data_IF_074117682465
#
_entry.id   IF_074117682465
#
_cell.length_a   1.000
_cell.length_b   1.000
_cell.length_c   1.000
_cell.angle_alpha   90.00
_cell.angle_beta   90.00
_cell.angle_gamma   90.00
#
_symmetry.space_group_name_H-M   'P 1'
#
loop_
_entity.id
_entity.type
_entity.pdbx_description
1 polymer ?
#
# COMPACT_ATOMS: atom_id res chain seq x y z
N UNK A 1 39.79 -42.58 5.97
CA UNK A 1 39.55 -42.58 4.81
C UNK A 1 38.25 -42.07 4.16
N UNK A 2 37.23 -42.80 4.33
CA UNK A 2 36.29 -42.55 4.11
C UNK A 2 35.43 -41.93 4.65
N UNK A 3 35.75 -41.43 5.93
CA UNK A 3 34.63 -40.16 7.20
C UNK A 3 35.51 -38.88 6.43
N UNK A 4 36.20 -38.84 6.02
CA UNK A 4 37.09 -37.77 6.21
C UNK A 4 36.71 -37.00 4.39
N UNK A 5 36.30 -38.08 3.49
CA UNK A 5 36.01 -37.59 2.12
C UNK A 5 34.75 -37.89 1.82
N UNK A 6 33.58 -37.98 3.15
CA UNK A 6 32.54 -37.66 3.76
C UNK A 6 32.54 -36.38 3.85
N UNK A 7 32.82 -36.31 4.93
CA UNK A 7 33.09 -35.13 5.51
C UNK A 7 33.47 -33.29 4.54
N UNK A 8 33.93 -33.79 3.47
CA UNK A 8 34.89 -32.79 2.40
C UNK A 8 33.70 -33.10 1.57
N UNK A 9 32.88 -33.92 1.12
CA UNK A 9 32.33 -33.67 0.15
C UNK A 9 30.54 -33.29 0.82
N UNK A 10 30.46 -33.46 1.82
CA UNK A 10 29.11 -32.62 2.52
C UNK A 10 29.41 -31.63 3.16
N UNK A 11 30.63 -30.77 3.27
CA UNK A 11 31.20 -29.52 3.19
C UNK A 11 30.65 -28.38 1.79
N UNK A 12 30.99 -29.35 0.49
CA UNK A 12 30.98 -28.34 -0.37
C UNK A 12 29.52 -28.32 -0.81
N UNK A 13 29.05 -29.34 -0.72
CA UNK A 13 27.04 -29.11 -1.33
C UNK A 13 26.54 -28.42 -0.25
N UNK A 14 26.73 -27.62 0.76
CA UNK A 14 26.38 -26.82 1.87
C UNK A 14 26.72 -25.07 1.79
N UNK A 15 28.17 -24.90 0.88
CA UNK A 15 27.95 -23.82 0.50
C UNK A 15 27.24 -22.56 0.37
N UNK A 16 26.46 -23.11 -1.01
CA UNK A 16 25.17 -22.49 -1.95
C UNK A 16 24.61 -21.83 -0.53
N UNK A 17 24.04 -22.64 0.27
CA UNK A 17 23.11 -22.81 0.53
C UNK A 17 23.47 -21.49 1.69
N UNK A 18 24.53 -21.28 2.55
CA UNK A 18 25.06 -20.65 3.56
C UNK A 18 25.20 -19.42 3.00
N UNK A 19 25.83 -19.14 1.67
CA UNK A 19 26.22 -17.82 0.54
C UNK A 19 24.90 -17.24 0.70
N UNK A 20 23.70 -18.42 0.30
CA UNK A 20 22.85 -17.05 0.29
C UNK A 20 21.80 -16.81 1.26
N UNK A 21 22.12 -17.77 2.36
CA UNK A 21 21.86 -17.31 3.67
C UNK A 21 22.32 -15.83 4.25
N UNK A 22 23.16 -16.03 3.71
CA UNK A 22 24.74 -14.74 4.13
C UNK A 22 24.06 -13.42 3.61
N UNK A 23 23.63 -13.19 2.31
CA UNK A 23 22.92 -12.49 1.19
C UNK A 23 21.37 -12.17 1.40
N UNK A 24 21.11 -12.64 2.29
CA UNK A 24 19.80 -12.77 2.70
C UNK A 24 19.63 -11.86 4.10
N UNK A 25 20.97 -12.30 4.75
CA UNK A 25 20.47 -11.52 5.99
C UNK A 25 21.28 -10.03 6.18
N UNK A 26 22.47 -10.06 4.90
CA UNK A 26 22.90 -8.77 4.67
C UNK A 26 21.50 -7.84 3.74
N UNK A 27 20.72 -8.42 3.14
CA UNK A 27 19.60 -8.03 2.32
C UNK A 27 18.65 -6.78 3.66
N UNK A 28 18.52 -8.26 4.21
CA UNK A 28 17.30 -7.84 5.55
C UNK A 28 18.16 -6.55 6.56
N UNK A 29 19.31 -6.82 6.72
CA UNK A 29 20.15 -5.88 7.88
C UNK A 29 20.25 -4.46 6.52
N UNK A 30 20.56 -4.21 5.67
CA UNK A 30 19.95 -2.86 4.91
C UNK A 30 18.81 -2.85 5.29
N UNK A 31 17.86 -3.74 4.71
CA UNK A 31 16.25 -3.25 4.69
C UNK A 31 15.76 -2.19 6.75
N UNK A 32 16.56 -3.10 7.42
CA UNK A 32 16.22 -2.71 8.77
C UNK A 32 17.13 -1.40 9.36
N UNK A 33 18.34 -1.16 8.73
CA UNK A 33 19.15 -0.36 9.25
C UNK A 33 19.11 1.01 8.15
N UNK A 34 18.65 0.69 6.63
CA UNK A 34 18.24 1.97 5.74
C UNK A 34 17.22 2.27 5.15
N UNK A 35 16.33 1.62 5.67
CA UNK A 35 14.46 1.44 5.26
C UNK A 35 14.07 2.98 4.85
N UNK A 36 14.91 4.11 5.48
CA UNK A 36 14.59 5.31 4.98
C UNK A 36 16.01 6.26 4.39
N UNK A 37 17.22 5.99 4.68
CA UNK A 37 18.50 6.85 5.20
C UNK A 37 19.00 6.75 3.72
N UNK A 38 18.56 6.19 2.57
CA UNK A 38 19.58 5.56 1.74
C UNK A 38 18.75 5.19 0.32
N UNK A 39 18.81 4.99 -0.59
CA UNK A 39 17.91 4.68 -1.89
C UNK A 39 17.95 3.05 -1.79
N UNK A 40 18.85 2.81 -1.19
CA UNK A 40 19.48 1.13 -1.69
C UNK A 40 18.36 0.08 -0.15
N UNK A 41 18.54 1.33 0.79
CA UNK A 41 17.63 0.89 1.91
C UNK A 41 16.30 0.72 1.46
N UNK A 42 15.93 1.51 0.94
CA UNK A 42 14.63 1.96 0.68
C UNK A 42 14.24 1.06 -0.32
N UNK A 43 15.18 0.12 -1.51
CA UNK A 43 14.96 -0.35 -2.21
C UNK A 43 14.84 -1.85 -1.77
N UNK A 44 15.50 -1.77 -0.84
CA UNK A 44 15.46 -3.45 0.35
C UNK A 44 14.16 -3.50 0.99
N UNK A 45 13.74 -2.62 1.77
CA UNK A 45 12.80 -2.56 2.47
C UNK A 45 10.97 -2.98 1.60
N UNK A 46 11.56 -2.13 0.21
CA UNK A 46 10.01 -2.09 -0.56
C UNK A 46 10.18 -3.68 -1.15
N UNK A 47 11.00 -4.12 -0.89
CA UNK A 47 10.94 -5.85 -1.29
C UNK A 47 11.55 -6.53 -0.62
N UNK A 48 10.90 -6.15 1.13
CA UNK A 48 10.90 -7.17 2.03
C UNK A 48 10.10 -8.01 1.88
N UNK A 49 8.53 -8.50 1.93
CA UNK A 49 7.97 -9.85 1.59
C UNK A 49 8.36 -10.40 0.92
N UNK A 50 9.10 -10.56 -0.59
CA UNK A 50 9.89 -11.63 -1.44
C UNK A 50 10.99 -11.96 -0.58
N UNK A 51 11.64 -11.31 0.29
CA UNK A 51 13.08 -11.35 1.65
C UNK A 51 12.09 -12.41 2.20
N UNK A 52 11.01 -12.44 2.99
CA UNK A 52 10.29 -12.87 3.60
C UNK A 52 10.28 -14.74 2.56
N UNK A 53 9.81 -14.65 1.58
CA UNK A 53 9.49 -15.72 0.92
C UNK A 53 11.10 -16.29 0.08
N UNK A 54 12.06 -16.02 0.23
CA UNK A 54 13.78 -16.68 -0.23
C UNK A 54 14.13 -17.31 1.41
N UNK A 55 13.40 -16.46 2.75
CA UNK A 55 13.67 -17.59 3.74
C UNK A 55 13.02 -18.51 3.84
N UNK A 56 11.59 -18.28 3.26
CA UNK A 56 10.97 -19.70 3.82
C UNK A 56 11.69 -20.87 2.84
N UNK A 57 12.01 -20.46 1.48
CA UNK A 57 12.55 -21.38 0.81
C UNK A 57 13.70 -22.19 1.54
N UNK A 58 14.84 -21.13 1.68
CA UNK A 58 15.93 -21.53 2.24
C UNK A 58 16.14 -21.94 4.02
N UNK A 59 14.66 -21.91 4.74
CA UNK A 59 14.67 -22.96 5.27
C UNK A 59 14.19 -23.98 4.93
N UNK A 60 13.24 -24.45 4.30
CA UNK A 60 12.72 -25.38 3.90
C UNK A 60 14.19 -26.44 3.46
N UNK A 61 14.76 -25.85 2.58
CA UNK A 61 16.20 -26.18 1.88
C UNK A 61 17.05 -26.65 2.83
N UNK A 62 17.48 -25.84 4.40
CA UNK A 62 18.00 -26.57 5.50
C UNK A 62 17.42 -27.58 6.25
N UNK A 63 16.09 -27.80 6.25
CA UNK A 63 15.63 -29.00 6.88
C UNK A 63 15.73 -30.08 6.06
N UNK A 64 15.27 -30.12 4.79
CA UNK A 64 15.55 -31.56 4.66
C UNK A 64 16.78 -31.41 4.32
N UNK A 65 17.84 -30.89 3.79
CA UNK A 65 19.21 -31.28 4.16
C UNK A 65 19.92 -31.25 5.11
N UNK A 66 18.94 -31.52 6.26
CA UNK A 66 19.06 -31.87 7.91
C UNK A 66 20.69 -31.11 8.36
N UNK A 67 20.24 -29.60 8.25
CA UNK A 67 21.20 -28.51 9.01
C UNK A 67 20.40 -28.27 10.09
N UNK A 68 19.85 -28.61 10.92
CA UNK A 68 19.39 -28.31 11.92
C UNK A 68 19.42 -26.67 12.79
N UNK A 69 20.77 -26.43 12.92
CA UNK A 69 21.03 -25.31 13.44
C UNK A 69 21.00 -23.95 12.72
N UNK A 70 21.10 -24.26 11.43
CA UNK A 70 20.52 -23.36 10.46
C UNK A 70 18.89 -22.95 9.72
N UNK A 71 18.45 -24.35 9.91
CA UNK A 71 16.71 -24.70 9.74
C UNK A 71 16.16 -23.64 10.90
N UNK A 72 16.34 -24.31 12.09
CA UNK A 72 16.89 -23.26 13.33
C UNK A 72 16.46 -21.79 13.18
N UNK A 73 17.93 -21.43 12.74
CA UNK A 73 17.84 -19.66 12.96
C UNK A 73 17.20 -18.94 11.48
N UNK A 74 16.48 -19.82 10.17
CA UNK A 74 15.91 -19.27 9.00
C UNK A 74 14.22 -19.25 9.58
N UNK A 75 14.06 -20.58 10.48
CA UNK A 75 12.46 -20.24 11.04
C UNK A 75 12.52 -19.28 11.83
N UNK A 76 13.15 -18.93 12.71
CA UNK A 76 13.48 -17.41 13.52
C UNK A 76 12.98 -16.22 12.53
N UNK A 77 13.53 -16.34 11.46
CA UNK A 77 13.87 -15.43 10.27
C UNK A 77 12.92 -14.89 9.65
N UNK A 78 12.18 -16.11 9.25
CA UNK A 78 10.81 -16.23 9.00
C UNK A 78 9.72 -16.10 9.50
N UNK A 79 9.83 -16.11 10.66
CA UNK A 79 8.71 -15.89 11.85
C UNK A 79 8.88 -14.15 11.61
N UNK A 80 10.31 -13.56 12.12
CA UNK A 80 10.57 -12.14 11.88
C UNK A 80 9.82 -11.43 10.72
N UNK A 81 10.36 -11.43 9.86
CA UNK A 81 9.96 -10.62 8.39
C UNK A 81 8.26 -11.09 8.11
N UNK A 82 7.63 -12.32 8.45
CA UNK A 82 6.78 -12.16 8.21
C UNK A 82 5.43 -11.46 9.48
N UNK A 83 6.09 -11.07 10.36
CA UNK A 83 5.58 -10.65 11.39
C UNK A 83 5.95 -8.61 10.65
N UNK A 84 6.92 -8.37 10.58
CA UNK A 84 7.18 -7.12 10.40
C UNK A 84 7.15 -6.75 8.99
N UNK A 85 6.72 -7.50 8.09
CA UNK A 85 5.78 -7.33 6.58
C UNK A 85 4.43 -7.42 6.47
N UNK A 86 3.84 -7.64 8.25
CA UNK A 86 2.72 -7.80 8.10
C UNK A 86 2.01 -9.00 6.79
N UNK A 87 3.10 -10.56 6.64
CA UNK A 87 2.79 -11.31 5.50
C UNK A 87 1.75 -12.00 5.76
N UNK A 88 1.38 -12.14 7.02
CA UNK A 88 0.25 -12.95 7.09
C UNK A 88 -1.06 -11.97 7.40
N UNK A 89 -2.32 -12.50 6.54
CA UNK A 89 -3.45 -11.25 6.66
C UNK A 89 -4.23 -11.96 8.20
N UNK A 90 -4.22 -10.40 8.88
CA UNK A 90 -4.77 -10.94 10.44
C UNK A 90 -6.25 -10.33 9.76
N UNK A 91 -7.27 -11.33 9.35
CA UNK A 91 -8.60 -11.11 9.46
C UNK A 91 -9.26 -10.90 10.71
N UNK A 92 -9.96 -9.78 10.41
CA UNK A 92 -10.94 -9.12 11.46
C UNK A 92 -11.92 -9.75 11.94
N UNK A 93 -12.47 -10.41 12.89
CA UNK A 93 -13.96 -10.90 13.08
C UNK A 93 -14.76 -9.90 11.75
N UNK A 94 -15.66 -11.21 11.43
CA UNK A 94 -16.89 -11.10 10.29
C UNK A 94 -17.72 -10.07 11.18
N UNK A 95 -17.99 -9.08 10.28
CA UNK A 95 -18.55 -8.24 10.95
C UNK A 95 -19.92 -8.07 9.86
N UNK A 96 -21.41 -8.45 10.13
CA UNK A 96 -22.19 -8.28 9.59
C UNK A 96 -22.50 -6.77 8.73
N UNK A 97 -22.32 -7.17 7.25
CA UNK A 97 -22.65 -5.95 6.13
C UNK A 97 -24.28 -5.27 6.80
N UNK A 98 -23.87 -4.20 6.68
CA UNK A 98 -25.06 -3.48 6.71
C UNK A 98 -24.53 -2.37 5.50
N UNK A 99 -26.07 -2.93 4.22
CA UNK A 99 -26.15 -1.94 3.23
C UNK A 99 -26.06 -0.87 3.26
N UNK A 100 -27.07 0.05 4.02
CA UNK A 100 -26.59 1.21 4.26
C UNK A 100 -25.61 1.89 4.96
N UNK A 101 -24.83 1.14 5.43
CA UNK A 101 -23.28 1.29 6.19
C UNK A 101 -22.04 1.05 4.97
N UNK A 102 -22.73 0.49 4.20
CA UNK A 102 -21.47 -0.25 3.29
C UNK A 102 -20.87 1.07 2.49
N UNK A 103 -19.52 1.33 2.46
CA UNK A 103 -18.91 2.13 1.01
C UNK A 103 -17.99 1.10 0.35
N UNK A 104 -17.30 1.77 -0.97
CA UNK A 104 -16.18 1.32 -1.63
C UNK A 104 -15.62 2.22 -2.12
N UNK A 105 -14.07 2.06 -1.72
CA UNK A 105 -13.59 3.00 -2.06
C UNK A 105 -12.18 2.53 -3.33
N UNK A 106 -12.20 3.58 -4.13
CA UNK A 106 -11.22 2.88 -5.27
C UNK A 106 -9.97 4.39 -5.09
N UNK A 107 -8.61 3.35 -5.22
CA UNK A 107 -7.65 4.33 -5.72
C UNK A 107 -6.60 4.05 -6.37
N UNK A 108 -5.94 5.07 -7.20
CA UNK A 108 -5.17 4.89 -8.46
C UNK A 108 -4.37 6.21 -9.05
N UNK A 109 -2.81 5.67 -8.67
CA UNK A 109 -2.01 6.45 -9.57
C UNK A 109 -2.48 6.79 -11.21
N UNK A 110 -2.93 7.42 -11.85
CA UNK A 110 -3.17 7.33 -13.00
C UNK A 110 -1.80 7.67 -14.63
N UNK A 111 -0.87 8.01 -13.55
CA UNK A 111 0.08 8.08 -14.80
C UNK A 111 0.02 9.81 -15.71
N UNK A 112 0.15 10.45 -14.99
CA UNK A 112 -0.05 12.01 -16.20
C UNK A 112 -1.26 12.09 -16.67
N UNK A 113 -2.53 11.35 -15.83
CA UNK A 113 -3.84 11.18 -16.52
C UNK A 113 -3.88 10.29 -17.99
N UNK A 114 -2.76 9.05 -17.64
CA UNK A 114 -1.99 8.26 -18.91
C UNK A 114 -3.25 7.17 -18.82
N UNK A 115 -3.56 6.86 -17.66
CA UNK A 115 -4.68 5.76 -17.38
C UNK A 115 -6.18 5.72 -18.28
N UNK A 116 -6.08 4.90 -18.46
CA UNK A 116 -7.87 4.53 -19.84
C UNK A 116 -8.61 5.02 -18.60
N UNK A 117 -9.32 6.05 -19.17
CA UNK A 117 -10.82 6.79 -18.38
C UNK A 117 -11.89 5.50 -18.48
N UNK A 118 -12.21 5.16 -19.74
CA UNK A 118 -13.12 4.07 -19.85
C UNK A 118 -12.69 3.10 -18.83
N UNK A 119 -11.62 2.54 -18.89
CA UNK A 119 -11.33 1.28 -17.80
C UNK A 119 -11.43 1.44 -16.24
N UNK A 120 -11.26 2.50 -16.15
CA UNK A 120 -11.38 3.47 -14.49
C UNK A 120 -12.85 3.50 -14.42
N UNK A 121 -13.80 3.97 -15.54
CA UNK A 121 -15.06 4.19 -15.59
C UNK A 121 -15.63 2.86 -15.02
N UNK A 122 -15.10 1.39 -16.02
CA UNK A 122 -15.89 0.03 -15.67
C UNK A 122 -15.33 -0.30 -14.37
N UNK A 123 -14.53 0.10 -14.21
CA UNK A 123 -14.11 -0.42 -12.79
C UNK A 123 -15.04 -0.14 -11.30
N UNK A 124 -15.42 1.41 -11.17
CA UNK A 124 -16.07 2.42 -10.69
C UNK A 124 -17.76 1.71 -10.48
N UNK A 125 -18.13 1.18 -12.15
CA UNK A 125 -19.50 0.56 -12.22
C UNK A 125 -19.89 -0.34 -12.12
N UNK A 126 -18.62 -1.44 -12.09
CA UNK A 126 -18.62 -2.96 -11.75
C UNK A 126 -18.24 -3.10 -10.32
N UNK A 127 -17.67 -2.48 -9.61
CA UNK A 127 -17.53 -2.37 -8.22
C UNK A 127 -18.43 -1.91 -7.17
N UNK A 128 -19.20 -0.78 -8.10
CA UNK A 128 -20.16 -0.08 -6.83
C UNK A 128 -19.41 0.76 -6.85
N UNK A 129 -17.97 1.27 -6.88
CA UNK A 129 -17.66 2.17 -6.19
C UNK A 129 -18.36 3.49 -5.73
N UNK A 130 -18.00 4.19 -4.77
CA UNK A 130 -18.70 5.68 -4.02
C UNK A 130 -17.79 6.88 -4.03
N UNK A 131 -16.43 5.89 -3.58
CA UNK A 131 -15.04 7.40 -3.28
C UNK A 131 -14.67 6.62 -4.24
N UNK A 132 -13.62 8.01 -4.84
CA UNK A 132 -12.46 7.16 -5.58
C UNK A 132 -11.37 8.46 -5.43
N UNK A 133 -10.42 8.06 -5.04
CA UNK A 133 -8.96 8.73 -4.89
C UNK A 133 -7.83 8.81 -6.28
N UNK A 134 -8.02 9.69 -7.06
CA UNK A 134 -7.34 9.51 -8.09
C UNK A 134 -5.56 10.28 -8.32
N UNK A 135 -4.86 9.59 -8.61
CA UNK A 135 -3.66 10.72 -8.03
C UNK A 135 -2.86 10.88 -9.51
N UNK A 136 -2.33 12.29 -9.22
CA UNK A 136 -1.52 12.59 -10.95
C UNK A 136 -2.51 12.72 -12.05
N UNK A 137 -3.50 14.03 -11.50
CA UNK A 137 -4.62 13.95 -12.32
C UNK A 137 -4.27 14.99 -13.29
N UNK A 138 -4.55 15.83 -14.32
CA UNK A 138 -4.41 16.95 -14.89
C UNK A 138 -5.37 18.01 -14.78
N UNK A 139 -5.37 19.44 -14.80
CA UNK A 139 -6.85 19.83 -15.23
C UNK A 139 -6.92 19.98 -16.55
N UNK A 140 -6.15 19.42 -17.82
CA UNK A 140 -6.13 19.36 -19.27
C UNK A 140 -7.45 17.89 -19.27
N UNK A 141 -6.67 16.96 -18.33
CA UNK A 141 -7.31 15.58 -18.44
C UNK A 141 -8.72 15.21 -17.98
N UNK A 142 -8.98 16.32 -17.14
CA UNK A 142 -10.58 16.39 -16.07
C UNK A 142 -12.03 16.67 -17.12
N UNK A 143 -11.52 17.23 -18.36
CA UNK A 143 -12.89 17.05 -18.90
C UNK A 143 -13.07 15.31 -19.49
N UNK A 144 -11.99 14.60 -19.62
CA UNK A 144 -12.42 12.88 -20.12
C UNK A 144 -12.70 12.37 -19.12
N UNK A 145 -12.11 12.76 -17.93
CA UNK A 145 -12.52 11.84 -16.84
C UNK A 145 -14.29 11.94 -15.73
N UNK A 146 -13.71 13.58 -15.79
CA UNK A 146 -15.78 13.76 -15.64
C UNK A 146 -16.73 13.98 -16.64
N UNK A 147 -16.93 13.60 -17.52
CA UNK A 147 -17.65 12.85 -18.61
C UNK A 147 -18.17 11.61 -18.24
N UNK A 148 -17.79 10.35 -17.90
CA UNK A 148 -17.39 9.52 -17.58
C UNK A 148 -17.54 8.88 -15.84
N UNK A 149 -16.89 9.61 -15.35
CA UNK A 149 -16.71 9.13 -13.47
C UNK A 149 -18.08 10.40 -13.08
N UNK A 150 -18.31 11.69 -13.58
CA UNK A 150 -19.59 12.42 -13.32
C UNK A 150 -21.16 11.75 -13.20
N UNK A 151 -20.99 11.05 -13.88
CA UNK A 151 -22.48 10.20 -13.94
C UNK A 151 -22.45 9.06 -13.11
N UNK A 152 -21.40 8.60 -12.58
CA UNK A 152 -21.11 7.65 -11.29
C UNK A 152 -21.13 7.78 -9.96
N UNK A 153 -20.16 9.24 -10.12
CA UNK A 153 -19.72 9.82 -8.67
C UNK A 153 -19.76 11.32 -9.49
N UNK A 154 -20.79 11.83 -8.87
CA UNK A 154 -21.15 13.25 -9.19
C UNK A 154 -20.54 14.23 -8.81
N UNK A 155 -19.53 14.24 -7.83
CA UNK A 155 -19.41 15.25 -6.62
C UNK A 155 -18.10 15.08 -6.75
N UNK A 156 -17.15 16.12 -6.89
CA UNK A 156 -15.66 15.90 -6.83
C UNK A 156 -15.07 17.12 -6.20
N UNK A 157 -13.79 16.97 -5.81
CA UNK A 157 -12.68 18.14 -5.74
C UNK A 157 -11.53 17.72 -6.00
N UNK A 158 -10.86 18.62 -6.59
CA UNK A 158 -9.69 18.77 -7.13
C UNK A 158 -8.72 20.08 -7.24
N UNK A 159 -7.50 20.28 -7.26
CA UNK A 159 -6.86 21.61 -6.90
C UNK A 159 -5.96 20.90 -8.31
N UNK A 160 -5.59 21.82 -9.48
CA UNK A 160 -4.61 22.13 -10.42
C UNK A 160 -3.54 22.19 -9.43
N UNK A 161 -2.46 21.24 -9.93
CA UNK A 161 -0.62 21.90 -9.14
C UNK A 161 -0.23 22.71 -10.77
N UNK A 162 0.73 23.09 -10.38
CA UNK A 162 1.49 23.84 -11.43
C UNK A 162 2.41 22.89 -12.34
N UNK A 163 2.59 21.83 -12.02
CA UNK A 163 2.29 21.10 -12.54
C UNK A 163 2.05 19.71 -12.87
N UNK A 164 1.84 19.65 -13.89
CA UNK A 164 0.87 17.99 -14.37
C UNK A 164 0.84 16.57 -13.46
N UNK A 165 1.98 16.54 -12.75
CA UNK A 165 2.73 15.34 -12.00
C UNK A 165 2.18 15.62 -10.83
N UNK A 166 1.77 16.44 -10.47
CA UNK A 166 1.05 17.98 -9.19
C UNK A 166 -0.38 17.30 -8.50
N UNK A 167 -1.19 16.95 -9.56
CA UNK A 167 -2.80 17.09 -9.92
C UNK A 167 -3.23 15.78 -8.46
N UNK A 168 -4.19 16.17 -7.68
CA UNK A 168 -5.02 14.70 -7.10
C UNK A 168 -6.45 15.26 -7.23
N UNK A 169 -7.40 14.01 -7.50
CA UNK A 169 -8.57 14.58 -7.57
C UNK A 169 -9.33 13.61 -7.01
N UNK A 170 -10.42 14.00 -6.24
CA UNK A 170 -11.23 13.29 -4.85
C UNK A 170 -12.55 12.93 -5.75
N UNK A 171 -13.20 12.18 -6.26
CA UNK A 171 -15.00 11.95 -6.96
C UNK A 171 -15.52 10.73 -5.89
N UNK A 172 -16.98 11.37 -5.41
CA UNK A 172 -17.83 11.30 -4.52
C UNK A 172 -19.21 10.95 -5.43
N UNK A 173 -20.02 9.47 -4.81
CA UNK A 173 -20.95 9.35 -5.28
C UNK A 173 -22.23 10.49 -3.75
N UNK A 174 -21.89 10.79 -3.13
CA UNK A 174 -22.31 11.36 -1.81
C UNK A 174 -22.11 13.29 -2.28
N UNK A 175 -22.72 13.79 -2.36
CA UNK A 175 -22.58 15.38 -1.56
C UNK A 175 -21.49 15.65 -0.98
N UNK A 176 -20.48 17.00 -1.26
CA UNK A 176 -19.49 17.06 -0.49
C UNK A 176 -19.84 18.10 0.72
N UNK A 177 -19.94 18.04 2.04
CA UNK A 177 -20.38 18.58 2.95
C UNK A 177 -19.00 19.89 2.96
N UNK A 178 -17.87 19.46 3.40
CA UNK A 178 -16.42 20.50 3.50
C UNK A 178 -15.49 19.33 3.19
N UNK A 179 -14.45 20.43 2.38
CA UNK A 179 -13.72 20.22 1.84
C UNK A 179 -12.18 21.49 2.00
N UNK A 180 -11.31 20.87 1.99
CA UNK A 180 -9.83 21.48 2.04
C UNK A 180 -8.61 20.77 1.53
N UNK A 181 -7.30 21.13 1.83
CA UNK A 181 -6.24 20.47 1.82
C UNK A 181 -5.20 20.58 2.78
N UNK A 182 -4.28 19.19 3.20
CA UNK A 182 -3.80 19.54 4.22
C UNK A 182 -2.43 20.07 3.63
N UNK A 183 -1.74 20.82 4.44
CA UNK A 183 -0.89 21.72 3.95
C UNK A 183 0.75 21.39 3.97
N UNK A 184 1.80 21.58 3.62
CA UNK A 184 2.81 21.12 3.88
C UNK A 184 3.59 19.76 3.07
N UNK A 185 2.60 19.34 2.66
CA UNK A 185 2.95 18.36 1.34
C UNK A 185 3.17 18.45 -0.07
N UNK A 186 4.51 17.80 -0.68
CA UNK A 186 5.06 18.24 -2.35
C UNK A 186 3.58 18.66 -3.18
N UNK A 187 2.79 17.63 -2.91
CA UNK A 187 1.14 17.35 -3.71
C UNK A 187 0.38 17.66 -3.07
N UNK A 188 -0.86 18.58 -3.57
CA UNK A 188 -2.27 18.95 -2.86
C UNK A 188 -2.77 17.74 -2.24
N UNK A 189 -2.74 17.31 -0.82
CA UNK A 189 -2.86 16.34 0.10
C UNK A 189 -5.32 16.84 -0.13
N UNK A 190 -5.27 16.23 -0.44
CA UNK A 190 -6.96 16.58 -0.29
C UNK A 190 -7.89 15.96 0.82
N UNK A 191 -9.13 16.73 1.22
CA UNK A 191 -9.69 16.32 2.52
C UNK A 191 -11.12 16.68 2.03
N UNK A 192 -12.12 15.66 1.91
CA UNK A 192 -13.81 15.65 1.99
C UNK A 192 -14.31 15.17 3.10
N UNK A 193 -15.40 16.09 3.48
CA UNK A 193 -16.37 15.05 4.08
C UNK A 193 -17.64 14.55 3.05
N UNK A 194 -18.18 13.43 3.82
CA UNK A 194 -19.61 12.98 3.28
C UNK A 194 -20.51 12.83 4.09
N UNK A 195 -21.50 12.33 3.92
CA UNK A 195 -22.68 11.78 4.65
C UNK A 195 -22.57 10.36 4.61
N UNK A 196 -22.12 9.59 4.72
CA UNK A 196 -22.78 7.94 4.79
C UNK A 196 -23.48 7.68 5.78
N UNK A 197 -24.84 6.63 5.42
CA UNK A 197 -25.82 5.84 6.51
C UNK A 197 -25.83 6.93 7.78
N UNK A 198 -25.73 8.28 7.93
CA UNK A 198 -26.00 9.46 8.52
C UNK A 198 -24.70 9.57 9.31
N UNK A 199 -23.42 8.83 9.29
CA UNK A 199 -22.61 9.23 10.07
C UNK A 199 -21.58 10.44 8.66
N UNK A 200 -20.57 10.89 9.45
CA UNK A 200 -19.79 12.20 8.45
C UNK A 200 -18.22 10.77 8.57
N UNK A 201 -18.36 10.94 7.04
CA UNK A 201 -16.37 10.09 6.90
C UNK A 201 -16.18 11.25 6.09
N UNK A 202 -14.59 10.94 6.69
CA UNK A 202 -13.51 12.10 6.21
C UNK A 202 -12.81 11.36 5.35
N UNK A 203 -12.24 11.51 3.85
CA UNK A 203 -11.38 10.98 2.93
C UNK A 203 -10.15 11.78 2.74
N UNK A 204 -9.32 11.54 2.86
CA UNK A 204 -8.05 12.06 2.61
C UNK A 204 -7.84 11.21 1.41
N UNK A 205 -7.30 12.13 0.34
CA UNK A 205 -6.65 11.77 -0.76
C UNK A 205 -5.12 12.74 -1.16
N UNK A 206 -4.08 11.78 -1.65
CA UNK A 206 -2.87 11.87 -1.51
C UNK A 206 -2.17 11.39 -2.74
N UNK A 207 -0.98 12.12 -2.79
CA UNK A 207 -0.04 12.18 -3.22
C UNK A 207 1.43 11.99 -2.46
N UNK A 208 2.37 10.99 -2.39
CA UNK A 208 3.92 11.27 -1.13
C UNK A 208 4.90 11.88 -2.76
N UNK A 209 5.48 12.23 -2.19
CA UNK A 209 6.82 12.56 -3.62
C UNK A 209 7.49 11.08 -3.67
N UNK A 210 7.92 11.02 -4.97
CA UNK A 210 8.44 9.99 -5.15
C UNK A 210 10.40 9.53 -3.93
N UNK A 211 10.32 8.78 -3.36
CA UNK A 211 11.31 8.19 -2.85
C UNK A 211 13.19 8.41 -3.60
N UNK A 212 12.68 7.84 -4.94
CA UNK A 212 13.91 8.13 -6.20
C UNK A 212 14.35 9.30 -6.27
N UNK A 213 13.67 10.23 -6.73
CA UNK A 213 13.40 11.83 -6.79
C UNK A 213 13.67 12.60 -5.85
N UNK A 214 13.01 12.62 -4.87
CA UNK A 214 13.58 13.35 -3.26
C UNK A 214 13.30 12.80 -1.96
N UNK A 215 13.99 11.99 -1.45
CA UNK A 215 13.90 10.84 -0.28
C UNK A 215 13.50 12.09 0.91
N UNK A 216 13.96 13.24 1.07
CA UNK A 216 13.90 14.08 1.67
C UNK A 216 12.56 14.60 2.03
N UNK A 217 11.79 15.05 0.91
CA UNK A 217 10.92 15.56 0.52
C UNK A 217 9.77 14.33 0.63
N UNK A 218 10.09 13.28 0.36
CA UNK A 218 9.16 12.00 0.53
C UNK A 218 8.94 11.67 2.20
N UNK A 219 9.93 11.27 2.70
CA UNK A 219 9.91 11.38 4.45
C UNK A 219 9.05 12.75 4.79
N UNK A 220 9.15 13.84 4.45
CA UNK A 220 8.69 14.94 4.83
C UNK A 220 7.37 15.12 4.82
N UNK A 221 6.36 14.71 3.41
CA UNK A 221 5.17 14.36 3.28
C UNK A 221 4.75 13.45 3.98
N UNK A 222 5.55 12.32 4.51
CA UNK A 222 4.67 10.93 5.27
C UNK A 222 4.83 11.83 6.47
N UNK A 223 5.38 12.47 7.08
CA UNK A 223 5.37 12.95 8.30
C UNK A 223 4.29 13.83 8.78
N UNK A 224 4.35 14.60 7.64
CA UNK A 224 3.24 15.76 7.52
C UNK A 224 2.03 15.23 7.59
N UNK A 225 1.68 13.89 6.58
CA UNK A 225 0.40 13.39 7.39
C UNK A 225 0.23 12.13 8.66
N UNK A 226 1.49 12.35 8.99
CA UNK A 226 1.61 11.33 10.15
C UNK A 226 0.92 12.54 11.37
N UNK A 227 1.40 13.75 11.36
CA UNK A 227 1.27 14.37 12.40
C UNK A 227 -0.12 15.24 12.25
N UNK A 228 -0.66 14.92 11.04
CA UNK A 228 -2.22 15.28 10.89
C UNK A 228 -2.98 14.50 11.22
N UNK A 229 -2.93 12.85 10.79
CA UNK A 229 -3.54 12.23 11.57
C UNK A 229 -3.99 11.97 12.93
N UNK A 230 -2.69 11.97 13.53
CA UNK A 230 -2.24 12.06 14.60
C UNK A 230 -3.09 12.92 15.13
N UNK A 231 -3.14 14.25 15.11
CA UNK A 231 -4.58 15.38 15.50
C UNK A 231 -5.61 15.01 15.02
N UNK A 232 -6.00 14.05 14.38
CA UNK A 232 -7.23 13.74 14.04
C UNK A 232 -7.74 12.28 14.41
N UNK A 233 -6.91 11.56 15.35
CA UNK A 233 -7.42 10.48 15.55
C UNK A 233 -8.34 10.14 16.63
N UNK A 234 -8.65 11.19 16.92
CA UNK A 234 -10.14 11.12 17.39
C UNK A 234 -11.44 11.30 16.43
N UNK A 235 -11.13 11.51 15.44
CA UNK A 235 -11.99 11.78 13.89
C UNK A 235 -12.58 10.29 14.16
N UNK A 236 -13.77 10.10 14.12
CA UNK A 236 -14.53 9.02 13.44
C UNK A 236 -14.51 8.77 12.29
N UNK A 237 -14.15 7.43 11.38
CA UNK A 237 -14.53 7.16 10.03
C UNK A 237 -14.06 7.85 9.69
N UNK A 238 -12.30 7.82 9.96
CA UNK A 238 -11.16 8.74 9.12
C UNK A 238 -10.62 7.14 7.90
N UNK A 239 -10.75 7.89 6.81
CA UNK A 239 -10.07 6.85 5.20
C UNK A 239 -8.65 8.39 4.67
N UNK A 240 -8.25 7.13 4.43
CA UNK A 240 -6.84 8.08 4.15
C UNK A 240 -6.13 7.15 3.16
N UNK A 241 -6.44 7.81 1.62
CA UNK A 241 -5.87 7.00 0.55
C UNK A 241 -5.14 7.48 -0.14
N UNK A 242 -4.47 6.86 -1.28
CA UNK A 242 -3.77 7.20 -2.73
C UNK A 242 -2.29 6.42 -2.78
N UNK A 243 -1.60 7.57 -3.99
CA UNK A 243 -0.04 6.66 -3.78
C UNK A 243 1.03 7.60 -2.43
N UNK A 244 1.44 6.83 -1.78
CA UNK A 244 2.16 6.76 -0.46
C UNK A 244 3.72 6.63 -0.83
N UNK A 245 3.82 6.17 -2.20
CA UNK A 245 5.12 6.32 -2.63
C UNK A 245 5.85 5.22 -1.80
N UNK A 246 5.55 4.79 -0.52
CA UNK A 246 6.13 3.49 0.63
C UNK A 246 5.34 2.44 0.82
N UNK A 247 5.75 1.43 1.04
CA UNK A 247 5.64 0.22 1.52
C UNK A 247 5.59 0.03 3.00
N UNK A 248 5.19 -1.07 3.45
CA UNK A 248 5.12 -1.78 4.81
C UNK A 248 6.49 -2.10 5.15
N UNK A 249 7.01 -1.38 6.49
CA UNK A 249 8.61 -1.91 6.62
C UNK A 249 9.51 -0.86 6.28
N UNK A 250 8.97 -0.02 5.83
CA UNK A 250 9.14 1.59 5.43
C UNK A 250 9.50 2.69 6.85
N UNK A 251 10.23 3.22 7.66
CA UNK A 251 10.20 4.07 8.88
C UNK A 251 9.18 5.21 8.76
N UNK A 252 8.92 5.74 7.71
CA UNK A 252 8.41 6.72 7.63
C UNK A 252 6.73 6.13 7.83
N UNK A 253 6.68 5.41 6.64
CA UNK A 253 5.18 4.85 6.47
C UNK A 253 4.88 3.76 7.96
N UNK A 254 5.56 3.19 8.49
CA UNK A 254 5.68 2.26 9.32
C UNK A 254 5.07 3.50 10.70
N UNK A 255 5.89 4.24 10.69
CA UNK A 255 5.38 5.86 11.71
C UNK A 255 4.27 6.08 11.68
N UNK A 256 3.57 6.22 10.15
CA UNK A 256 2.00 6.90 9.85
C UNK A 256 1.36 5.80 10.45
N UNK A 257 1.40 4.56 10.28
CA UNK A 257 0.37 3.27 10.53
C UNK A 257 0.55 3.33 12.17
N UNK A 258 1.26 3.21 12.66
CA UNK A 258 1.55 2.94 14.84
C UNK A 258 1.19 4.58 15.25
N UNK A 259 1.67 5.92 14.85
CA UNK A 259 1.31 7.08 15.39
C UNK A 259 -0.51 7.38 15.20
N UNK A 260 -0.60 7.10 14.13
CA UNK A 260 -2.42 7.77 13.45
C UNK A 260 -3.56 6.18 14.17
N UNK A 261 -2.82 5.65 14.28
CA UNK A 261 -3.40 4.06 14.57
C UNK A 261 -4.34 3.96 13.77
N UNK A 262 -4.36 3.98 12.46
CA UNK A 262 -4.87 3.67 11.42
C UNK A 262 -4.42 2.10 10.97
N UNK A 263 -5.32 1.47 10.73
CA UNK A 263 -5.42 -0.21 9.82
C UNK A 263 -5.01 -0.05 8.38
N UNK A 264 -3.78 -0.75 7.90
CA UNK A 264 -3.71 -0.26 6.30
C UNK A 264 -4.65 -1.71 6.17
N UNK A 265 -5.50 -1.16 4.90
CA UNK A 265 -6.67 -2.11 4.32
C UNK A 265 -6.34 -3.23 4.18
N UNK A 266 -5.08 -3.82 2.70
CA UNK A 266 -4.75 -4.52 1.99
C UNK A 266 -4.09 -5.59 2.96
N UNK A 267 -3.41 -5.00 3.97
CA UNK A 267 -2.56 -5.82 4.75
C UNK A 267 -3.67 -6.66 5.56
N UNK A 268 -4.20 -6.01 6.21
CA UNK A 268 -5.81 -7.04 6.98
C UNK A 268 -6.42 -8.17 6.30
N UNK A 269 -6.57 -8.31 4.97
CA UNK A 269 -7.16 -9.33 4.31
C UNK A 269 -6.48 -10.18 3.30
N UNK A 270 -5.50 -9.56 2.92
CA UNK A 270 -4.49 -10.21 1.08
C UNK A 270 -2.84 -9.99 1.67
N UNK A 271 -2.33 -11.17 1.24
CA UNK A 271 -1.19 -11.69 1.32
C UNK A 271 -0.30 -11.01 0.47
N UNK A 272 1.12 -10.50 0.51
CA UNK A 272 1.46 -9.36 0.03
C UNK A 272 1.61 -9.51 -1.55
N UNK A 273 1.96 -10.48 -2.17
CA UNK A 273 1.85 -10.26 -3.50
C UNK A 273 0.71 -10.05 -4.28
N UNK A 274 -0.41 -10.73 -3.75
CA UNK A 274 -1.75 -10.39 -4.24
C UNK A 274 -2.09 -8.78 -4.06
N UNK A 275 -1.64 -7.92 -3.12
CA UNK A 275 -2.08 -6.34 -2.62
C UNK A 275 -0.93 -5.32 -3.71
N UNK A 276 -0.16 -6.25 -4.15
CA UNK A 276 1.03 -5.39 -5.07
C UNK A 276 0.00 -4.47 -5.80
N UNK A 277 0.76 -3.35 -6.42
CA UNK A 277 0.13 -2.09 -6.84
C UNK A 277 1.37 -1.58 -8.16
N UNK A 278 2.40 -1.50 -7.84
CA UNK A 278 3.83 -1.19 -8.65
C UNK A 278 4.95 -2.17 -9.02
N UNK A 279 5.70 -2.37 -9.97
CA UNK A 279 5.18 -1.27 -11.31
C UNK A 279 3.98 -2.75 -11.89
N UNK A 280 3.05 -2.23 -12.58
CA UNK A 280 2.71 -3.44 -13.25
C UNK A 280 3.21 -2.87 -15.24
N UNK A 281 4.36 -2.51 -15.66
CA UNK A 281 4.85 -2.36 -16.52
C UNK A 281 6.20 -3.24 -16.59
N UNK A 282 6.80 -3.93 -17.31
CA UNK A 282 5.90 -4.19 -18.67
C UNK A 282 5.48 -5.71 -18.45
N UNK A 283 5.37 -5.84 -17.11
CA UNK A 283 5.05 -7.89 -17.20
C UNK A 283 3.62 -8.10 -17.03
N UNK A 284 2.64 -6.66 -16.12
CA UNK A 284 1.83 -6.78 -15.62
C UNK A 284 1.79 -7.58 -14.18
N UNK A 285 3.12 -7.80 -13.79
CA UNK A 285 3.36 -8.00 -12.15
C UNK A 285 3.73 -7.37 -11.32
N UNK A 286 2.83 -6.72 -10.76
CA UNK A 286 3.61 -5.57 -9.39
C UNK A 286 4.41 -6.35 -8.33
N UNK A 287 5.54 -5.72 -8.05
CA UNK A 287 6.20 -6.43 -6.82
C UNK A 287 6.17 -5.76 -5.49
N UNK A 288 5.82 -4.53 -5.87
CA UNK A 288 5.61 -3.72 -4.40
C UNK A 288 4.14 -2.99 -4.19
N UNK A 289 3.89 -2.75 -2.78
CA UNK A 289 2.78 -1.90 -2.49
C UNK A 289 2.82 -1.27 -2.18
N UNK A 290 2.64 0.36 -3.14
CA UNK A 290 2.79 1.47 -2.85
C UNK A 290 1.44 2.07 -2.79
N UNK A 291 0.07 1.90 -3.05
CA UNK A 291 -1.40 2.61 -3.24
C UNK A 291 -1.78 1.53 -1.83
N UNK A 292 -2.18 2.74 -1.40
CA UNK A 292 -2.85 2.36 -0.25
C UNK A 292 -3.87 2.94 0.56
N UNK A 293 -4.82 2.20 1.49
CA UNK A 293 -6.21 2.83 1.80
C UNK A 293 -5.97 2.13 3.21
N UNK A 294 -6.25 3.62 4.26
CA UNK A 294 -6.07 3.39 5.33
C UNK A 294 -7.25 3.43 6.40
N UNK A 295 -7.56 3.11 7.09
CA UNK A 295 -8.91 3.21 7.84
C UNK A 295 -8.82 3.69 9.30
N UNK A 296 -9.45 3.90 9.75
CA UNK A 296 -9.89 4.25 11.24
C UNK A 296 -10.80 2.67 11.88
N UNK A 297 -10.00 2.56 13.06
CA UNK A 297 -10.92 1.12 13.73
C UNK A 297 -12.76 1.28 13.89
N UNK A 298 -13.49 2.49 13.44
CA UNK A 298 -14.87 2.36 12.93
C UNK A 298 -14.99 1.72 12.05
N UNK A 299 -14.05 1.26 10.91
CA UNK A 299 -14.73 0.74 10.01
C UNK A 299 -14.31 -1.05 10.07
N UNK A 300 -14.99 -1.82 9.67
CA UNK A 300 -15.29 -3.24 9.16
C UNK A 300 -14.67 -3.69 7.68
N UNK A 301 -13.02 -4.09 7.66
CA UNK A 301 -12.59 -4.37 6.34
C UNK A 301 -13.26 -5.59 5.58
N UNK A 302 -13.82 -5.38 4.82
CA UNK A 302 -14.89 -6.45 4.56
C UNK A 302 -13.60 -7.31 2.96
N UNK A 303 -13.08 -6.54 1.95
CA UNK A 303 -12.55 -7.16 1.00
C UNK A 303 -11.66 -6.09 0.70
N UNK A 304 -10.68 -6.52 -0.32
CA UNK A 304 -9.87 -6.06 -1.26
C UNK A 304 -9.40 -6.39 -2.18
N UNK A 305 -9.60 -5.47 -3.71
CA UNK A 305 -9.16 -6.22 -5.29
C UNK A 305 -8.37 -5.37 -5.46
N UNK A 306 -7.39 -5.95 -6.58
CA UNK A 306 -6.29 -4.96 -7.40
C UNK A 306 -6.69 -5.21 -9.01
N UNK A 307 -6.96 -4.20 -9.46
CA UNK A 307 -7.15 -3.92 -11.42
C UNK A 307 -5.94 -3.57 -12.04
N UNK A 308 -5.44 -4.57 -12.72
CA UNK A 308 -4.94 -3.69 -13.90
C UNK A 308 -5.39 -2.64 -14.94
N UNK A 309 -5.06 -1.58 -14.54
CA UNK A 309 -5.77 -0.52 -15.96
C UNK A 309 -4.66 -0.31 -16.73
N UNK A 310 -4.96 -0.04 -18.54
CA UNK A 310 -4.03 0.39 -19.32
C UNK A 310 -3.63 1.63 -19.06
N UNK A 311 -2.74 1.74 -19.73
CA UNK A 311 -1.62 2.98 -19.93
C UNK A 311 -1.17 3.82 -18.56
N UNK A 312 -1.57 2.88 -17.22
CA UNK A 312 -0.80 3.35 -16.11
C UNK A 312 0.28 2.16 -15.79
N UNK A 313 0.97 2.38 -14.89
CA UNK A 313 2.19 1.66 -14.36
C UNK A 313 1.74 0.97 -13.05
N UNK A 314 0.88 1.98 -12.15
CA UNK A 314 -0.15 1.26 -11.02
C UNK A 314 -1.25 0.30 -11.29
N UNK A 315 -1.46 -0.60 -10.34
CA UNK A 315 -2.76 -1.16 -9.84
C UNK A 315 -4.01 -0.30 -9.35
N UNK A 316 -4.96 0.01 -10.42
CA UNK A 316 -6.13 0.52 -9.24
C UNK A 316 -6.44 -0.68 -8.00
N UNK A 317 -6.26 0.24 -6.90
CA UNK A 317 -7.18 -0.67 -5.59
C UNK A 317 -8.64 -0.81 -5.69
N UNK A 318 -9.49 -1.54 -4.64
CA UNK A 318 -10.92 -1.40 -4.55
C UNK A 318 -10.75 -1.97 -3.13
N UNK A 319 -11.45 -0.99 -2.20
CA UNK A 319 -11.28 -1.41 -0.64
C UNK A 319 -12.81 -1.63 -0.74
N UNK A 320 -13.85 -2.85 0.39
CA UNK A 320 -15.05 -2.87 0.48
C UNK A 320 -14.97 -2.82 2.32
N UNK A 321 -15.46 -1.77 2.66
CA UNK A 321 -15.72 -1.29 3.88
C UNK A 321 -16.73 -1.22 4.63
N UNK A 322 -17.18 -1.35 5.53
CA UNK A 322 -18.47 -1.16 6.60
C UNK A 322 -18.27 -0.49 7.73
N UNK A 323 -18.85 0.42 7.56
CA UNK A 323 -19.48 1.27 9.76
C UNK A 323 -19.70 0.80 10.40
N UNK A 324 -19.21 0.55 11.37
CA UNK A 324 -19.23 -0.39 12.48
C UNK A 324 -20.70 0.35 13.67
N UNK A 325 -21.57 -0.60 13.73
CA UNK A 325 -22.65 -0.15 14.51
C UNK A 325 -22.44 0.53 15.71
N UNK A 326 -22.22 1.48 16.98
CA UNK A 326 -22.18 1.58 18.33
C UNK A 326 -22.23 0.52 19.05
#
# INVERSE_FOLDING_TARGET
MKRILRKAIGGRRQWPLRAATAGLLAWLAIAVSANSSNYVGIAAAALGPWACLLAIVLCALAWILGQRRLGAVLTILVLATAIGYRVVPLSGPEVKSDPKRSLTVLQLNTLLDSASPTAVAQIVKSQNVDLAVLAETTASFRPWHNHRLEKLLPHHFAIDAPYPSLGNTIYSRWPILHRWTIQGTTNPTLVIQVKIGGETVTLVGLRAENPLVNRNQWASDLNTITAWAQSHRNTKNLIVAGDFNATIGQAPFDALLNRSQLTEVASAVNWPWSRATFPTKPWNTPMMQIDHTLVSKQFAIQWVRTYYVRNTDHAATVSGLNLRTK
#
